data_IF_795005612980
#
_entry.id   IF_795005612980
#
_cell.length_a   1.000
_cell.length_b   1.000
_cell.length_c   1.000
_cell.angle_alpha   90.00
_cell.angle_beta   90.00
_cell.angle_gamma   90.00
#
_symmetry.space_group_name_H-M   'P 1'
#
loop_
_entity.id
_entity.type
_entity.pdbx_description
1 polymer ?
#
# COMPACT_ATOMS: atom_id res chain seq x y z
N UNK A 1 -32.22 -34.29 47.80
CA UNK A 1 -32.46 -35.07 46.67
C UNK A 1 -32.14 -34.33 44.88
N UNK A 2 -30.84 -33.97 44.99
CA UNK A 2 -31.19 -32.60 43.30
C UNK A 2 -30.77 -34.09 42.16
N UNK A 3 -32.21 -33.78 41.23
CA UNK A 3 -31.79 -34.17 40.19
C UNK A 3 -30.78 -33.79 38.98
N UNK A 4 -29.53 -34.98 38.33
CA UNK A 4 -28.62 -34.30 37.46
C UNK A 4 -29.55 -33.71 36.53
N UNK A 5 -29.44 -32.34 36.25
CA UNK A 5 -29.38 -31.74 35.09
C UNK A 5 -28.79 -32.49 33.67
N UNK A 6 -29.46 -32.78 32.38
CA UNK A 6 -28.99 -33.38 31.28
C UNK A 6 -28.48 -32.49 30.96
N UNK A 7 -27.39 -32.45 30.48
CA UNK A 7 -26.31 -31.57 29.55
C UNK A 7 -26.98 -32.49 28.01
N UNK A 8 -27.43 -31.31 27.77
CA UNK A 8 -27.63 -31.60 26.26
C UNK A 8 -26.26 -31.24 25.75
N UNK A 9 -25.98 -31.87 24.96
CA UNK A 9 -24.67 -31.70 23.54
C UNK A 9 -25.10 -31.41 22.21
N UNK A 10 -24.43 -30.45 21.45
CA UNK A 10 -24.52 -30.40 19.92
C UNK A 10 -24.66 -31.85 19.08
N UNK A 11 -26.03 -31.49 18.60
CA UNK A 11 -25.69 -32.70 17.11
C UNK A 11 -24.83 -33.12 15.93
N UNK A 12 -24.17 -33.83 15.74
CA UNK A 12 -22.95 -33.56 14.39
C UNK A 12 -23.41 -33.17 13.31
N UNK A 13 -25.12 -33.11 13.06
CA UNK A 13 -25.59 -32.03 12.24
C UNK A 13 -25.74 -31.13 12.25
N UNK A 14 -25.84 -30.40 13.15
CA UNK A 14 -25.72 -28.59 13.58
C UNK A 14 -24.19 -28.22 13.74
N UNK A 15 -23.36 -29.36 13.69
CA UNK A 15 -22.13 -28.71 13.53
C UNK A 15 -21.39 -28.56 12.10
N UNK A 16 -21.88 -29.80 11.78
CA UNK A 16 -21.85 -29.65 9.59
C UNK A 16 -22.67 -28.65 9.14
N UNK A 17 -23.71 -28.14 9.36
CA UNK A 17 -24.64 -26.82 8.80
C UNK A 17 -23.52 -26.08 9.48
N UNK A 18 -23.19 -25.68 10.46
CA UNK A 18 -22.53 -24.53 10.56
C UNK A 18 -21.19 -24.70 10.04
N UNK A 19 -20.54 -25.77 9.86
CA UNK A 19 -19.49 -25.50 9.34
C UNK A 19 -19.23 -24.45 7.38
N UNK A 20 -20.44 -25.86 7.16
CA UNK A 20 -20.92 -25.47 5.65
C UNK A 20 -21.23 -23.45 5.64
N UNK A 21 -22.38 -23.21 6.63
CA UNK A 21 -22.33 -21.79 6.72
C UNK A 21 -21.08 -21.09 6.51
N UNK A 22 -20.19 -21.38 7.27
CA UNK A 22 -18.96 -20.59 7.43
C UNK A 22 -17.51 -21.00 6.34
N UNK A 23 -17.82 -21.93 5.57
CA UNK A 23 -16.96 -22.10 4.05
C UNK A 23 -17.49 -21.26 3.34
N UNK A 24 -18.58 -20.93 3.30
CA UNK A 24 -19.60 -20.19 1.90
C UNK A 24 -19.44 -18.54 2.16
N UNK A 25 -19.36 -18.14 3.44
CA UNK A 25 -18.87 -16.93 4.12
C UNK A 25 -17.47 -16.60 3.82
N UNK A 26 -16.43 -17.50 4.55
CA UNK A 26 -14.80 -17.42 4.24
C UNK A 26 -14.65 -17.05 2.42
N UNK A 27 -15.45 -18.08 1.85
CA UNK A 27 -14.98 -17.97 0.47
C UNK A 27 -15.15 -16.73 -0.48
N UNK A 28 -16.26 -16.00 -0.03
CA UNK A 28 -16.20 -14.41 -0.50
C UNK A 28 -15.34 -13.47 0.73
N UNK A 29 -15.42 -13.41 2.10
CA UNK A 29 -14.97 -12.54 3.08
C UNK A 29 -13.23 -12.59 2.77
N UNK A 30 -12.28 -14.22 2.40
CA UNK A 30 -11.38 -13.50 2.38
C UNK A 30 -10.54 -13.27 1.15
N UNK A 31 -10.88 -12.68 -0.23
CA UNK A 31 -10.40 -12.17 -1.19
C UNK A 31 -11.04 -10.54 -1.03
N UNK A 32 -12.17 -10.52 -0.55
CA UNK A 32 -12.70 -8.92 -0.31
C UNK A 32 -11.79 -8.32 0.65
N UNK A 33 -11.24 -8.85 1.76
CA UNK A 33 -10.54 -8.67 2.87
C UNK A 33 -8.98 -8.13 2.24
N UNK A 34 -8.44 -9.33 1.55
CA UNK A 34 -6.91 -9.24 1.04
C UNK A 34 -6.51 -8.20 -0.45
N UNK A 35 -8.25 -7.68 -0.90
CA UNK A 35 -8.41 -6.26 -1.68
C UNK A 35 -8.38 -5.25 -1.01
N UNK A 36 -9.58 -5.31 0.23
CA UNK A 36 -9.27 -4.48 1.29
C UNK A 36 -7.53 -3.87 1.81
N UNK A 37 -6.85 -4.96 2.29
CA UNK A 37 -5.70 -4.57 2.56
C UNK A 37 -4.46 -4.36 1.29
N UNK A 38 -4.47 -4.56 0.41
CA UNK A 38 -3.84 -4.10 -1.12
C UNK A 38 -4.32 -2.54 -1.02
N UNK A 39 -5.75 -2.39 -1.17
CA UNK A 39 -6.13 -0.79 -1.39
C UNK A 39 -5.64 0.25 -0.07
N UNK A 40 -5.27 -0.73 1.51
CA UNK A 40 -4.65 0.62 2.35
C UNK A 40 -3.37 0.91 1.94
N UNK A 41 -2.09 -0.34 1.49
CA UNK A 41 -1.58 -0.17 0.84
C UNK A 41 -0.65 0.73 0.04
N UNK A 42 -1.45 0.79 -1.23
CA UNK A 42 -1.37 1.52 -2.14
C UNK A 42 -1.91 3.06 -1.89
N UNK A 43 -2.78 3.47 -0.71
CA UNK A 43 -3.27 4.87 -0.29
C UNK A 43 -2.02 5.05 0.61
N UNK A 44 -1.44 4.46 1.00
CA UNK A 44 -0.46 4.50 2.19
C UNK A 44 0.86 4.99 1.02
N UNK A 45 1.40 4.25 0.08
CA UNK A 45 2.59 4.52 -0.64
C UNK A 45 2.17 6.04 -1.26
N UNK A 46 0.94 6.24 -1.43
CA UNK A 46 0.53 7.44 -2.44
C UNK A 46 0.40 8.87 -1.17
N UNK A 47 0.45 8.22 0.02
CA UNK A 47 0.92 9.17 1.13
C UNK A 47 2.21 9.44 1.14
N UNK A 48 2.99 8.38 1.10
CA UNK A 48 4.19 8.46 1.41
C UNK A 48 4.85 9.05 -0.06
N UNK A 49 4.33 9.04 -0.98
CA UNK A 49 5.01 10.13 -1.91
C UNK A 49 4.56 11.51 -1.68
N UNK A 50 3.22 11.65 -0.97
CA UNK A 50 3.03 13.58 -0.63
C UNK A 50 4.24 13.81 0.27
N UNK A 51 4.52 13.28 1.30
CA UNK A 51 4.90 13.51 2.25
C UNK A 51 6.63 13.47 1.94
N UNK A 52 7.13 12.50 0.83
CA UNK A 52 8.39 12.53 0.01
C UNK A 52 8.38 14.23 -0.70
N UNK A 53 7.71 14.70 -1.49
CA UNK A 53 7.33 15.75 -2.26
C UNK A 53 7.26 17.28 -1.10
N UNK A 54 7.54 16.76 -0.33
CA UNK A 54 6.96 18.16 0.91
C UNK A 54 8.49 18.30 1.38
N UNK A 55 9.78 17.13 1.39
CA UNK A 55 11.01 17.03 1.46
C UNK A 55 11.95 17.45 0.41
N UNK A 56 11.49 17.20 -0.84
CA UNK A 56 12.01 17.33 -1.62
C UNK A 56 12.16 19.00 -1.98
N UNK A 57 11.20 19.63 -2.04
CA UNK A 57 10.35 20.93 -2.21
C UNK A 57 11.03 21.82 -0.51
N UNK A 58 11.64 20.97 0.10
CA UNK A 58 11.80 21.56 1.46
C UNK A 58 13.56 21.60 1.15
N UNK A 59 13.75 20.77 0.42
CA UNK A 59 14.98 20.20 -0.24
C UNK A 59 15.49 21.71 -0.88
N UNK A 60 14.72 21.56 -1.97
CA UNK A 60 14.79 23.14 -2.58
C UNK A 60 15.23 24.36 -2.01
N UNK A 61 14.24 24.82 -1.40
CA UNK A 61 14.12 25.82 -0.98
C UNK A 61 15.02 26.52 0.37
N UNK A 62 16.13 25.47 0.49
CA UNK A 62 17.56 25.22 1.11
C UNK A 62 18.75 25.40 0.01
N UNK A 63 18.24 24.71 -1.04
CA UNK A 63 19.67 24.58 -1.62
C UNK A 63 19.59 25.81 -3.24
N UNK A 64 18.24 26.13 -3.51
CA UNK A 64 17.31 26.41 -4.68
C UNK A 64 17.47 25.67 -5.44
N UNK A 65 18.16 24.02 -5.93
CA UNK A 65 18.21 23.34 -6.85
C UNK A 65 17.54 21.83 -6.58
N UNK A 66 16.66 21.34 -7.54
CA UNK A 66 16.52 19.70 -7.50
C UNK A 66 17.69 18.78 -7.75
N UNK A 67 17.80 17.97 -6.92
CA UNK A 67 18.91 16.73 -6.94
C UNK A 67 18.83 16.36 -8.36
N UNK A 68 19.69 16.82 -9.61
CA UNK A 68 20.43 16.35 -11.11
C UNK A 68 20.87 14.61 -11.12
N UNK A 69 20.87 13.88 -10.05
CA UNK A 69 21.09 12.60 -9.83
C UNK A 69 19.38 11.88 -9.61
N UNK A 70 19.56 10.87 -10.23
CA UNK A 70 18.50 9.68 -10.25
C UNK A 70 19.04 8.96 -8.90
N UNK A 71 17.84 8.76 -7.97
CA UNK A 71 18.06 8.27 -6.69
C UNK A 71 16.82 6.64 -6.48
N UNK A 72 17.86 5.70 -7.27
CA UNK A 72 17.12 4.51 -7.59
C UNK A 72 16.48 3.72 -6.81
N UNK A 73 16.77 3.56 -5.42
CA UNK A 73 15.66 2.74 -4.35
C UNK A 73 15.88 3.39 -3.35
N UNK A 74 14.58 3.02 -1.99
CA UNK A 74 14.40 4.21 -0.99
C UNK A 74 15.55 4.22 -0.28
N UNK A 75 16.18 3.70 -0.10
CA UNK A 75 18.02 3.74 0.23
C UNK A 75 18.63 5.21 0.51
N UNK A 76 18.62 5.27 -1.05
CA UNK A 76 19.57 6.26 -1.90
C UNK A 76 18.35 7.75 -1.79
N UNK A 77 16.93 7.35 -1.80
CA UNK A 77 15.92 8.46 -1.39
C UNK A 77 15.85 8.72 0.00
N UNK A 78 16.13 8.16 1.04
CA UNK A 78 16.13 8.62 2.65
C UNK A 78 18.02 9.04 2.76
N UNK A 79 18.65 8.96 2.06
CA UNK A 79 20.26 9.03 2.05
C UNK A 79 20.27 10.84 1.45
N UNK A 80 19.54 10.94 0.68
CA UNK A 80 19.55 12.50 -0.18
C UNK A 80 18.04 13.41 0.87
N UNK A 81 17.36 12.67 1.63
CA UNK A 81 16.14 13.22 2.11
C UNK A 81 16.00 12.98 3.81
N UNK A 82 16.94 12.75 4.40
CA UNK A 82 16.91 12.43 6.03
C UNK A 82 15.55 12.56 6.72
N UNK A 83 15.10 13.87 5.97
CA UNK A 83 13.53 14.21 7.07
C UNK A 83 12.37 13.06 6.86
N UNK A 84 12.84 12.48 5.50
CA UNK A 84 11.79 11.42 5.05
C UNK A 84 12.08 9.68 5.01
N UNK A 85 10.60 9.60 5.54
CA UNK A 85 10.62 7.75 5.50
C UNK A 85 9.41 6.97 5.10
N UNK A 86 9.29 6.22 4.68
CA UNK A 86 7.94 5.43 4.11
C UNK A 86 7.51 5.12 5.13
N UNK A 87 6.44 5.47 5.48
CA UNK A 87 5.35 4.14 6.17
C UNK A 87 5.26 2.73 5.53
N UNK A 88 4.89 2.69 3.78
CA UNK A 88 4.93 1.56 3.68
C UNK A 88 5.98 0.33 3.84
N UNK A 89 5.62 -0.87 3.75
CA UNK A 89 6.69 -1.58 4.59
C UNK A 89 7.32 -1.93 2.94
N UNK A 90 8.67 -1.99 3.26
CA UNK A 90 9.47 -2.07 1.92
C UNK A 90 9.33 -3.36 1.48
N UNK A 91 8.67 -4.31 1.37
CA UNK A 91 8.27 -6.07 0.72
C UNK A 91 7.25 -5.30 0.23
N UNK A 92 6.04 -4.36 0.63
CA UNK A 92 4.94 -4.18 -0.52
C UNK A 92 5.79 -2.80 -1.11
N UNK A 93 6.48 -1.71 -1.10
CA UNK A 93 6.56 -0.44 -2.02
C UNK A 93 8.49 -0.29 -2.00
N UNK A 94 8.67 0.15 -3.11
CA UNK A 94 10.21 0.58 -2.83
C UNK A 94 9.95 1.99 -3.89
N UNK A 95 10.69 3.28 -3.03
CA UNK A 95 10.47 4.64 -3.88
C UNK A 95 11.66 4.96 -4.37
N UNK A 96 11.32 5.58 -5.75
CA UNK A 96 12.38 6.26 -6.03
C UNK A 96 11.86 7.31 -6.53
N UNK A 97 13.48 8.82 -7.09
CA UNK A 97 13.58 9.89 -7.35
C UNK A 97 14.13 10.13 -8.80
N UNK A 98 12.96 10.65 -9.82
CA UNK A 98 13.88 10.63 -10.83
C UNK A 98 14.17 12.92 -11.65
N UNK A 99 14.84 13.07 -12.09
CA UNK A 99 14.51 14.51 -12.50
C UNK A 99 13.84 14.40 -14.07
N UNK A 100 12.58 15.25 -13.99
CA UNK A 100 11.35 15.24 -14.59
C UNK A 100 11.22 16.90 -15.47
N UNK A 101 10.76 16.97 -16.51
CA UNK A 101 10.84 18.61 -17.70
C UNK A 101 10.28 19.86 -15.94
N UNK A 102 9.35 19.45 -15.52
CA UNK A 102 8.85 20.28 -14.39
C UNK A 102 9.74 20.46 -13.14
N UNK A 103 10.24 19.69 -12.67
CA UNK A 103 11.27 19.17 -11.56
C UNK A 103 11.56 18.14 -11.76
N UNK A 104 10.75 17.22 -10.77
CA UNK A 104 11.02 15.96 -10.30
C UNK A 104 9.78 15.13 -10.78
N UNK A 105 10.20 13.69 -10.72
CA UNK A 105 8.98 12.78 -10.77
C UNK A 105 9.30 11.75 -9.42
N UNK A 106 8.54 11.58 -8.80
CA UNK A 106 8.45 10.27 -7.44
C UNK A 106 7.82 9.08 -8.08
N UNK A 107 8.25 8.05 -7.81
CA UNK A 107 7.84 6.78 -8.05
C UNK A 107 7.75 6.30 -6.76
N UNK A 108 6.62 5.50 -6.63
CA UNK A 108 6.41 4.18 -5.69
C UNK A 108 6.19 3.00 -6.88
N UNK A 109 7.19 1.94 -6.89
CA UNK A 109 7.30 0.39 -7.36
C UNK A 109 6.66 -0.22 -6.14
N UNK A 110 5.38 -1.22 -7.02
CA UNK A 110 5.17 -2.88 -5.45
C UNK A 110 6.12 -3.59 -6.12
N UNK A 111 6.59 -4.53 -4.91
CA UNK A 111 8.01 -5.01 -4.95
C UNK A 111 7.72 -6.76 -5.12
N UNK A 112 5.83 -7.17 -4.74
CA UNK A 112 5.84 -8.32 -5.18
C UNK A 112 4.33 -9.00 -5.07
N UNK A 113 3.85 -10.14 -4.95
CA UNK A 113 2.27 -10.71 -5.39
C UNK A 113 1.56 -9.59 -5.89
N UNK A 114 0.75 -9.14 -5.22
CA UNK A 114 -0.40 -8.79 -5.97
C UNK A 114 -0.21 -7.02 -6.10
N UNK A 115 1.17 -6.65 -6.09
CA UNK A 115 1.13 -5.23 -6.19
C UNK A 115 2.44 -5.72 -7.24
N UNK A 116 3.08 -6.67 -7.97
CA UNK A 116 3.68 -6.44 -8.68
C UNK A 116 3.30 -5.96 -9.94
N UNK A 117 4.20 -4.64 -10.45
CA UNK A 117 3.47 -3.80 -11.87
C UNK A 117 2.57 -2.82 -11.35
N UNK A 118 2.29 -2.96 -9.79
CA UNK A 118 1.78 -1.29 -9.67
C UNK A 118 3.27 -0.41 -9.36
N UNK A 119 2.97 0.83 -10.53
CA UNK A 119 3.41 1.99 -10.06
C UNK A 119 2.80 3.17 -10.38
N UNK A 120 2.90 4.12 -9.00
CA UNK A 120 2.17 5.34 -8.80
C UNK A 120 3.27 6.27 -8.89
N UNK A 121 3.07 7.63 -9.33
CA UNK A 121 4.03 8.42 -9.68
C UNK A 121 3.16 9.68 -9.54
N UNK A 122 4.39 10.86 -8.70
CA UNK A 122 3.76 12.19 -8.87
C UNK A 122 4.91 12.92 -9.36
N UNK A 123 5.07 13.75 -10.11
CA UNK A 123 5.59 14.98 -10.54
C UNK A 123 5.91 16.82 -9.45
N UNK A 124 6.39 17.38 -9.80
CA UNK A 124 6.14 18.54 -9.02
C UNK A 124 5.48 19.46 -9.39
N UNK A 125 4.82 19.44 -11.03
CA UNK A 125 3.34 19.95 -11.29
C UNK A 125 2.46 19.43 -10.58
N UNK A 126 1.70 18.42 -9.59
CA UNK A 126 1.58 17.66 -8.86
C UNK A 126 0.14 16.88 -9.78
N UNK A 127 1.03 16.08 -11.17
CA UNK A 127 0.47 15.34 -11.95
C UNK A 127 0.55 14.00 -11.03
N UNK A 128 -0.32 12.96 -10.84
CA UNK A 128 -0.77 12.37 -10.16
C UNK A 128 -1.17 10.94 -10.92
N UNK A 129 -0.65 9.52 -11.08
CA UNK A 129 -0.72 8.71 -11.96
C UNK A 129 -0.72 6.96 -10.73
N UNK A 130 -1.49 6.24 -11.36
CA UNK A 130 -1.92 5.25 -10.77
C UNK A 130 -1.57 3.69 -11.86
N UNK A 131 -0.78 3.25 -12.34
CA UNK A 131 -0.49 2.24 -13.04
C UNK A 131 -0.35 0.58 -12.79
N UNK A 132 -1.03 -0.04 -13.60
CA UNK A 132 -0.60 -1.47 -12.75
C UNK A 132 -1.25 -2.51 -11.75
N UNK A 133 -1.66 -1.11 -11.07
CA UNK A 133 -2.26 -1.69 -9.85
C UNK A 133 -4.10 -2.63 -9.71
N UNK A 134 -3.48 -3.97 -9.43
CA UNK A 134 -5.32 -4.20 -9.80
C UNK A 134 -6.20 -3.96 -8.83
N UNK A 135 -6.12 -3.62 -7.62
CA UNK A 135 -6.89 -3.29 -6.68
C UNK A 135 -7.32 -1.99 -6.57
N UNK A 136 -6.67 -1.16 -7.23
CA UNK A 136 -6.05 0.40 -7.11
C UNK A 136 -7.50 1.50 -7.94
N UNK A 137 -8.00 0.60 -8.80
CA UNK A 137 -8.24 1.38 -10.05
C UNK A 137 -7.78 2.37 -10.71
N UNK A 138 -7.44 2.57 -11.99
CA UNK A 138 -6.64 3.29 -12.77
C UNK A 138 -6.93 5.08 -12.87
N UNK A 139 -7.68 5.46 -11.78
CA UNK A 139 -7.77 6.81 -12.04
C UNK A 139 -6.63 7.65 -10.94
N UNK A 140 -6.14 8.74 -11.51
CA UNK A 140 -5.25 10.03 -11.05
C UNK A 140 -5.68 10.04 -9.36
N UNK A 141 -5.16 10.31 -8.46
CA UNK A 141 -5.65 10.06 -7.20
C UNK A 141 -5.60 11.70 -6.68
#
# INVERSE_FOLDING_TARGET
MGMPSRERGFTLIELMVVVAIIAILAAIALPAYEDFILRSKIRAAQSDLLALSANVENYRQRTLVYPGQTLADTSAVTGTFPGWAPSSKRADFGFSYGSHASGYELTAAGVGGRLAGCTITLTASNERTTAGCTAGGGSPW
#
